data_IF_019621359572
#
_entry.id   IF_019621359572
#
_cell.length_a   1.000
_cell.length_b   1.000
_cell.length_c   1.000
_cell.angle_alpha   90.00
_cell.angle_beta   90.00
_cell.angle_gamma   90.00
#
_symmetry.space_group_name_H-M   'P 1'
#
loop_
_entity.id
_entity.type
_entity.pdbx_description
1 polymer ?
#
# COMPACT_ATOMS: atom_id res chain seq x y z
N UNK A 1 16.51 -5.72 -11.05
CA UNK A 1 15.17 -6.46 -10.98
C UNK A 1 14.88 -4.70 -10.80
N UNK A 2 14.03 -4.62 -11.30
CA UNK A 2 13.09 -3.01 -11.80
C UNK A 2 12.10 -2.83 -10.59
N UNK A 3 12.38 -2.96 -8.97
CA UNK A 3 11.29 -2.69 -7.95
C UNK A 3 9.85 -1.17 -8.25
N UNK A 4 8.90 -1.79 -8.60
CA UNK A 4 7.74 -0.76 -8.33
C UNK A 4 7.69 -0.50 -7.22
N UNK A 5 7.54 0.83 -6.90
CA UNK A 5 7.33 1.64 -5.79
C UNK A 5 5.77 2.17 -6.05
N UNK A 6 5.08 1.63 -4.32
CA UNK A 6 4.19 1.19 -4.21
C UNK A 6 3.78 2.23 -2.90
N UNK A 7 2.87 3.02 -2.79
CA UNK A 7 2.57 3.99 -1.49
C UNK A 7 1.33 3.21 -0.57
N UNK A 8 1.09 3.52 0.68
CA UNK A 8 -0.02 3.34 1.47
C UNK A 8 -0.91 3.79 1.06
N UNK A 9 -1.83 3.20 0.73
CA UNK A 9 -3.27 4.06 0.52
C UNK A 9 -4.45 3.25 1.03
N UNK A 10 -4.32 2.21 1.97
CA UNK A 10 -5.73 1.71 2.95
C UNK A 10 -5.10 0.90 4.05
N UNK A 11 -5.55 1.21 5.14
CA UNK A 11 -5.45 0.21 6.22
C UNK A 11 -6.45 -0.21 7.02
N UNK A 12 -7.00 -1.16 6.76
CA UNK A 12 -8.06 -1.60 7.14
C UNK A 12 -8.41 -2.65 8.90
N UNK A 13 -8.89 -2.33 9.72
CA UNK A 13 -8.88 -3.48 10.96
C UNK A 13 -9.88 -4.21 10.47
N UNK A 14 -9.30 -5.78 11.17
CA UNK A 14 -10.65 -6.44 11.22
C UNK A 14 -10.67 -7.31 12.71
N UNK A 15 -12.19 -7.77 12.98
CA UNK A 15 -12.72 -8.20 14.12
C UNK A 15 -11.49 -9.11 15.00
N UNK A 16 -10.79 -10.06 13.87
CA UNK A 16 -10.00 -11.21 14.33
C UNK A 16 -8.90 -11.00 14.72
N UNK A 17 -8.40 -9.40 14.78
CA UNK A 17 -6.93 -9.09 14.76
C UNK A 17 -5.96 -8.72 13.89
N UNK A 18 -6.71 -8.84 12.77
CA UNK A 18 -6.01 -8.70 11.43
C UNK A 18 -6.26 -7.49 11.03
N UNK A 19 -4.93 -7.13 10.31
CA UNK A 19 -4.92 -5.61 9.24
C UNK A 19 -4.56 -6.09 7.94
N UNK A 20 -5.25 -5.37 6.99
CA UNK A 20 -5.28 -5.04 5.64
C UNK A 20 -4.75 -3.78 5.50
N UNK A 21 -3.06 -3.85 4.70
CA UNK A 21 -2.66 -2.84 3.71
C UNK A 21 -2.66 -3.10 2.63
N UNK A 22 -3.19 -1.77 2.08
CA UNK A 22 -2.86 -1.79 1.07
C UNK A 22 -1.93 -0.70 0.36
N UNK A 23 -1.13 -1.16 -0.51
CA UNK A 23 0.19 -0.23 -1.42
C UNK A 23 -0.71 -0.47 -2.59
N UNK A 24 -0.64 1.05 -3.37
CA UNK A 24 -0.73 1.01 -4.96
C UNK A 24 0.26 2.34 -5.72
N UNK A 25 0.50 2.35 -6.43
CA UNK A 25 1.03 3.22 -8.03
C UNK A 25 0.66 3.83 -7.70
N UNK A 26 1.58 5.21 -7.92
CA UNK A 26 0.75 7.01 -8.09
C UNK A 26 -0.05 6.78 -8.89
N UNK A 27 -0.14 6.24 -10.02
CA UNK A 27 -1.04 6.34 -11.21
C UNK A 27 -2.24 5.25 -10.84
N UNK A 28 -2.20 4.78 -9.83
CA UNK A 28 -3.31 3.71 -9.17
C UNK A 28 -3.55 2.59 -10.19
N UNK A 29 -3.10 1.97 -11.00
CA UNK A 29 -3.23 0.77 -12.51
C UNK A 29 -3.15 -0.66 -11.39
N UNK A 30 -1.78 -0.70 -10.35
CA UNK A 30 -1.31 -1.25 -10.04
C UNK A 30 -1.02 -1.62 -8.44
N UNK A 31 -1.88 -2.53 -7.50
CA UNK A 31 -1.71 -2.26 -6.33
C UNK A 31 -1.68 -3.97 -5.51
N UNK A 32 -0.71 -3.84 -4.15
CA UNK A 32 -0.41 -4.87 -3.13
C UNK A 32 -1.14 -4.84 -2.07
N UNK A 33 -1.64 -5.61 -2.24
CA UNK A 33 -2.31 -5.98 -0.44
C UNK A 33 -1.57 -7.29 0.23
N UNK A 34 -1.26 -6.62 1.35
CA UNK A 34 -0.52 -7.57 2.54
C UNK A 34 -1.47 -7.16 4.12
N UNK A 35 -1.81 -8.68 4.05
CA UNK A 35 -2.59 -8.91 5.53
C UNK A 35 -1.49 -9.51 6.55
N UNK A 36 -1.71 -9.03 7.34
CA UNK A 36 -0.90 -8.76 8.58
C UNK A 36 -1.80 -9.39 10.12
N UNK A 37 -0.89 -9.64 10.88
CA UNK A 37 -1.89 -10.00 12.69
C UNK A 37 -1.56 -8.57 13.43
N UNK A 38 -2.09 -7.73 13.83
CA UNK A 38 -2.10 -6.91 14.88
C UNK A 38 -0.90 -6.85 15.55
N UNK A 39 -0.82 -7.90 16.22
CA UNK A 39 0.92 -8.42 17.34
C UNK A 39 2.20 -8.29 16.54
N UNK A 40 2.22 -8.12 15.03
CA UNK A 40 3.30 -8.23 14.61
C UNK A 40 3.23 -6.81 14.54
N UNK A 41 2.65 -6.18 13.99
CA UNK A 41 2.67 -4.49 13.59
C UNK A 41 3.34 -4.11 14.80
N UNK A 42 2.88 -3.91 15.93
CA UNK A 42 3.30 -3.93 17.49
C UNK A 42 5.39 -4.14 17.09
N UNK A 43 5.55 -4.93 16.10
CA UNK A 43 6.73 -4.91 16.14
C UNK A 43 7.57 -4.49 15.04
N UNK A 44 6.63 -4.31 13.93
CA UNK A 44 7.23 -3.96 12.88
C UNK A 44 6.66 -2.82 12.20
N UNK A 45 7.07 -1.63 11.84
CA UNK A 45 6.99 -0.62 11.36
C UNK A 45 6.05 -0.62 9.96
N UNK A 46 4.77 0.13 9.68
CA UNK A 46 4.37 0.48 8.50
C UNK A 46 4.84 1.37 7.97
N UNK A 47 5.75 1.23 6.90
CA UNK A 47 6.58 2.25 5.87
C UNK A 47 5.20 3.02 4.98
N UNK A 48 5.39 4.08 4.94
CA UNK A 48 4.74 4.86 3.98
C UNK A 48 4.79 4.19 2.40
N UNK A 49 5.79 3.22 1.86
CA UNK A 49 6.12 2.67 1.06
C UNK A 49 6.41 1.63 0.93
N UNK A 50 6.18 0.63 -0.16
CA UNK A 50 7.16 -0.59 -0.22
C UNK A 50 7.72 -0.28 -1.98
N UNK A 51 8.81 -1.38 -1.86
CA UNK A 51 9.25 -1.62 -3.45
C UNK A 51 9.12 -2.73 -3.50
N UNK A 52 8.34 -3.34 -4.03
CA UNK A 52 7.82 -4.46 -5.00
C UNK A 52 8.13 -5.17 -6.20
N UNK A 53 8.06 -6.57 -6.61
CA UNK A 53 8.27 -6.77 -8.24
C UNK A 53 6.80 -6.69 -8.78
N UNK A 54 6.99 -5.51 -9.98
CA UNK A 54 5.85 -5.56 -10.56
C UNK A 54 5.25 -6.62 -11.23
N UNK A 55 5.79 -7.78 -11.38
CA UNK A 55 5.07 -9.16 -11.58
C UNK A 55 4.32 -9.94 -10.24
N UNK A 56 4.47 -9.21 -9.47
CA UNK A 56 3.92 -9.58 -7.68
C UNK A 56 2.64 -8.66 -7.41
N UNK A 57 2.56 -7.73 -8.64
CA UNK A 57 1.18 -6.86 -8.42
C UNK A 57 0.41 -7.05 -8.76
N UNK A 58 -0.96 -7.02 -8.43
CA UNK A 58 -2.80 -7.17 -8.80
C UNK A 58 -2.81 -5.88 -9.63
N UNK A 59 -3.27 -6.15 -10.76
CA UNK A 59 -4.06 -4.94 -11.84
C UNK A 59 -5.65 -4.36 -11.09
N UNK A 60 -5.84 -2.89 -11.05
CA UNK A 60 -6.84 -2.41 -10.62
C UNK A 60 -8.22 -2.80 -11.35
N UNK A 61 -8.67 -3.28 -11.79
CA UNK A 61 -9.80 -4.03 -12.93
C UNK A 61 -10.29 -2.49 -12.90
N UNK A 62 -11.23 -1.11 -11.85
CA UNK A 62 -12.29 -0.62 -11.51
C UNK A 62 -12.06 0.72 -11.56
N UNK A 63 -11.87 1.63 -12.43
CA UNK A 63 -11.56 2.76 -12.48
C UNK A 63 -11.96 3.87 -11.73
N UNK A 64 -12.88 3.71 -10.51
CA UNK A 64 -13.24 4.44 -9.90
C UNK A 64 -11.96 4.19 -8.56
N UNK A 65 -11.49 2.96 -8.19
CA UNK A 65 -10.99 2.38 -7.75
C UNK A 65 -9.57 3.28 -7.81
N UNK A 66 -9.19 3.30 -9.46
CA UNK A 66 -8.02 3.41 -9.49
C UNK A 66 -7.70 4.79 -9.18
N UNK A 67 -8.83 5.43 -9.64
CA UNK A 67 -8.58 6.78 -9.16
C UNK A 67 -8.73 7.05 -7.87
N UNK A 68 -9.23 6.77 -6.88
CA UNK A 68 -8.94 6.68 -5.74
C UNK A 68 -7.18 6.44 -4.93
N UNK A 69 -7.48 4.97 -5.64
CA UNK A 69 -5.70 5.07 -5.28
C UNK A 69 -4.90 5.39 -5.54
N UNK A 70 -4.82 6.13 -7.16
CA UNK A 70 -3.57 7.14 -7.86
C UNK A 70 -3.56 8.31 -6.60
N UNK A 71 -4.80 8.87 -6.51
CA UNK A 71 -5.36 9.93 -5.25
C UNK A 71 -4.16 9.67 -4.10
N UNK A 72 -4.89 8.69 -3.41
CA UNK A 72 -4.47 8.40 -2.01
C UNK A 72 -2.62 8.11 -2.17
N UNK A 73 -2.27 7.19 -3.03
CA UNK A 73 -0.99 7.32 -3.14
C UNK A 73 0.01 8.13 -3.99
N UNK A 74 -0.26 9.15 -4.82
CA UNK A 74 0.31 10.75 -4.82
C UNK A 74 0.80 11.64 -3.44
N UNK A 75 -0.90 11.52 -2.77
CA UNK A 75 -0.53 12.77 -1.31
C UNK A 75 -0.18 11.91 -0.27
N UNK A 76 0.51 10.85 -0.51
CA UNK A 76 1.11 9.57 0.51
C UNK A 76 2.31 9.69 0.07
N UNK A 77 2.69 10.05 -1.35
CA UNK A 77 4.29 10.02 -1.87
C UNK A 77 4.46 11.81 -1.42
N UNK A 78 3.61 12.39 -1.79
CA UNK A 78 3.71 14.16 -1.52
C UNK A 78 3.91 14.53 0.19
N UNK A 79 4.18 13.74 0.81
CA UNK A 79 3.77 14.05 2.29
C UNK A 79 4.58 13.30 3.06
N UNK A 80 4.84 12.02 2.63
CA UNK A 80 5.69 11.29 3.45
C UNK A 80 7.14 10.93 2.81
N UNK A 81 8.35 10.62 3.29
CA UNK A 81 9.17 9.96 3.07
C UNK A 81 9.03 8.61 2.93
N UNK A 82 9.83 7.44 2.03
CA UNK A 82 9.42 5.92 1.62
C UNK A 82 9.50 5.18 2.80
N UNK A 83 10.23 5.41 3.70
CA UNK A 83 10.63 4.76 4.56
C UNK A 83 10.24 5.21 5.79
N UNK A 84 9.51 6.26 5.94
CA UNK A 84 8.85 7.08 6.95
C UNK A 84 7.25 6.17 7.53
N UNK A 85 7.61 5.71 8.85
CA UNK A 85 6.51 4.79 9.70
C UNK A 85 5.00 5.57 9.65
N UNK A 86 3.97 4.91 9.31
CA UNK A 86 2.84 5.38 9.87
C UNK A 86 1.91 5.01 10.18
#
# INVERSE_FOLDING_TARGET
MDDERLWLVERTYTDKGLVSLVYATTDGERYLQKQRSMNMLNHVDVTAAVDADPDSLDAVDDDETRERYASEATRMADQHDPDEAV
#
